data_IF_560973733336
#
_entry.id   IF_560973733336
#
_cell.length_a   1.000
_cell.length_b   1.000
_cell.length_c   1.000
_cell.angle_alpha   90.00
_cell.angle_beta   90.00
_cell.angle_gamma   90.00
#
_symmetry.space_group_name_H-M   'P 1'
#
loop_
_entity.id
_entity.type
_entity.pdbx_description
1 polymer ?
#
# COMPACT_ATOMS: atom_id res chain seq x y z
N UNK A 1 9.82 44.60 -1.44
CA UNK A 1 10.73 43.57 -1.81
C UNK A 1 10.48 42.09 -2.86
N UNK A 2 11.59 42.47 -4.31
CA UNK A 2 11.09 41.80 -4.89
C UNK A 2 11.95 39.99 -4.03
N UNK A 3 12.61 40.16 -3.47
CA UNK A 3 13.62 39.27 -3.21
C UNK A 3 12.97 37.74 -1.62
N UNK A 4 11.64 37.76 -1.45
CA UNK A 4 11.70 37.26 -0.58
C UNK A 4 10.74 36.25 -1.35
N UNK A 5 11.09 35.05 -1.61
CA UNK A 5 10.87 33.79 -2.01
C UNK A 5 9.76 33.33 -1.75
N UNK A 6 9.85 33.26 0.01
CA UNK A 6 8.78 33.08 0.85
C UNK A 6 7.46 34.22 0.91
N UNK A 7 6.29 33.64 1.08
CA UNK A 7 5.42 34.70 2.32
C UNK A 7 5.51 34.54 3.63
N UNK A 8 5.23 35.81 4.34
CA UNK A 8 5.14 35.78 6.05
C UNK A 8 4.22 34.37 6.22
N UNK A 9 3.20 33.43 5.63
CA UNK A 9 3.20 32.77 6.04
C UNK A 9 3.55 31.61 6.23
N UNK A 10 4.33 31.31 4.69
CA UNK A 10 5.67 30.33 4.50
C UNK A 10 6.30 30.51 5.87
N UNK A 11 7.11 31.61 6.04
CA UNK A 11 8.30 31.65 7.23
C UNK A 11 7.54 31.30 8.44
N UNK A 12 6.20 31.63 9.10
CA UNK A 12 5.67 31.17 10.16
C UNK A 12 5.59 29.49 9.95
N UNK A 13 5.07 29.10 9.31
CA UNK A 13 5.40 27.54 9.08
C UNK A 13 6.51 26.94 8.99
N UNK A 14 7.46 27.51 8.53
CA UNK A 14 9.07 26.74 8.65
C UNK A 14 9.46 26.72 9.81
N UNK A 15 8.87 28.24 10.65
CA UNK A 15 9.48 28.25 11.84
C UNK A 15 8.26 27.96 13.37
N UNK A 16 7.54 26.63 12.48
CA UNK A 16 6.31 26.35 13.68
C UNK A 16 6.02 26.88 14.26
N UNK A 17 5.61 27.88 14.00
CA UNK A 17 4.85 29.22 14.92
C UNK A 17 3.32 29.62 14.75
N UNK A 18 2.71 28.88 14.83
CA UNK A 18 1.48 28.36 15.00
C UNK A 18 0.04 29.64 15.59
N UNK A 19 0.86 29.84 15.89
CA UNK A 19 0.22 31.42 16.75
C UNK A 19 0.38 32.73 15.44
N UNK A 20 1.74 32.75 14.72
CA UNK A 20 1.85 33.38 13.61
C UNK A 20 1.18 33.15 12.29
N UNK A 21 0.72 31.60 12.18
CA UNK A 21 0.16 31.57 11.19
C UNK A 21 -1.54 31.73 11.51
N UNK A 22 -1.83 32.00 12.62
CA UNK A 22 -3.50 32.10 13.33
C UNK A 22 -3.50 33.94 12.97
N UNK A 23 -2.54 34.84 13.41
CA UNK A 23 -2.77 36.08 13.36
C UNK A 23 -2.26 36.68 11.73
N UNK A 24 -1.32 35.87 10.89
CA UNK A 24 -1.46 36.30 9.60
C UNK A 24 -3.01 36.17 9.18
N UNK A 25 -3.46 34.94 8.74
CA UNK A 25 -4.35 33.84 8.43
C UNK A 25 -5.90 35.32 8.53
N UNK A 26 -6.06 35.73 10.10
CA UNK A 26 -6.72 36.42 10.43
C UNK A 26 -6.68 37.95 10.18
N UNK A 27 -5.71 38.75 9.35
CA UNK A 27 -5.29 39.42 9.11
C UNK A 27 -5.23 39.48 7.33
N UNK A 28 -5.85 38.46 7.11
CA UNK A 28 -6.08 38.46 5.15
C UNK A 28 -4.92 37.66 4.56
N UNK A 29 -3.67 37.50 5.37
CA UNK A 29 -2.68 36.46 4.84
C UNK A 29 -3.46 35.33 3.88
N UNK A 30 -3.10 35.31 2.40
CA UNK A 30 -3.55 34.11 1.44
C UNK A 30 -3.05 32.82 2.21
N UNK A 31 -4.14 31.63 2.76
CA UNK A 31 -3.57 30.75 3.03
C UNK A 31 -3.29 29.53 2.15
N UNK A 32 -3.47 30.06 0.60
CA UNK A 32 -3.29 29.27 -0.55
C UNK A 32 -2.53 29.86 -1.40
N UNK A 33 -1.68 30.68 -1.46
CA UNK A 33 -0.38 31.83 -1.54
C UNK A 33 0.77 30.93 -1.90
N UNK A 34 0.70 30.40 -3.37
CA UNK A 34 2.17 29.84 -3.19
C UNK A 34 3.25 30.38 -2.96
N UNK A 35 4.56 29.94 -2.47
CA UNK A 35 5.65 30.49 -2.81
C UNK A 35 6.42 30.93 -4.16
N UNK A 36 7.56 31.39 -4.39
CA UNK A 36 8.15 31.68 -5.70
C UNK A 36 9.12 30.71 -6.42
N UNK A 37 9.67 29.48 -5.53
CA UNK A 37 10.94 28.77 -6.08
C UNK A 37 10.07 27.87 -6.40
N UNK A 38 9.09 26.63 -5.26
CA UNK A 38 8.40 25.79 -6.31
C UNK A 38 7.19 25.65 -6.11
N UNK A 39 6.47 27.05 -6.09
CA UNK A 39 4.99 26.95 -6.05
C UNK A 39 4.39 26.32 -4.73
N UNK A 40 5.05 26.32 -3.92
CA UNK A 40 4.69 25.41 -3.06
C UNK A 40 3.65 26.36 -2.29
N UNK A 41 2.68 25.90 -1.63
CA UNK A 41 2.12 26.41 -0.26
C UNK A 41 2.05 26.28 0.93
N UNK A 42 1.80 27.34 1.55
CA UNK A 42 2.44 27.01 3.29
C UNK A 42 1.65 25.60 4.19
N UNK A 43 0.57 24.77 3.33
CA UNK A 43 0.22 23.86 3.75
C UNK A 43 1.17 22.14 2.99
N UNK A 44 2.08 22.25 1.72
CA UNK A 44 2.88 21.67 1.70
C UNK A 44 3.99 21.48 2.23
N UNK A 45 4.77 23.10 2.90
CA UNK A 45 5.65 23.43 3.50
C UNK A 45 4.92 22.64 5.01
N UNK A 46 4.03 22.80 5.53
CA UNK A 46 3.53 22.11 6.75
C UNK A 46 3.24 20.35 7.01
N UNK A 47 3.61 19.86 5.45
CA UNK A 47 3.66 18.37 4.99
C UNK A 47 4.48 17.75 5.24
N UNK A 48 6.07 17.94 5.23
CA UNK A 48 7.11 17.81 4.84
C UNK A 48 7.88 17.05 6.07
N UNK A 49 7.92 17.85 7.21
CA UNK A 49 8.11 17.49 8.85
C UNK A 49 7.07 17.12 9.29
N UNK A 50 7.08 16.37 10.01
CA UNK A 50 6.34 15.61 11.83
C UNK A 50 5.80 16.51 12.73
N UNK A 51 7.62 17.59 13.00
CA UNK A 51 7.44 18.71 13.89
C UNK A 51 6.45 19.82 13.56
N UNK A 52 5.86 19.85 12.27
CA UNK A 52 4.73 20.60 11.77
C UNK A 52 3.91 20.42 11.68
N UNK A 53 3.24 19.71 12.25
CA UNK A 53 1.87 18.89 12.20
C UNK A 53 0.96 19.57 12.93
N UNK A 54 1.04 20.75 14.17
CA UNK A 54 0.51 21.70 14.58
C UNK A 54 0.11 22.97 13.68
N UNK A 55 1.13 23.01 13.34
CA UNK A 55 1.21 24.38 11.60
C UNK A 55 -0.42 23.33 10.66
N UNK A 56 -0.22 22.20 10.54
CA UNK A 56 -0.41 21.65 9.19
C UNK A 56 -2.14 21.41 9.71
N UNK A 57 -2.46 20.95 11.04
CA UNK A 57 -3.91 20.61 11.17
C UNK A 57 -4.48 21.82 11.47
N UNK A 58 -3.69 23.41 11.85
CA UNK A 58 -4.54 24.20 11.72
C UNK A 58 -4.52 25.01 10.33
N UNK A 59 -3.87 24.73 9.47
CA UNK A 59 -3.56 25.28 8.02
C UNK A 59 -4.98 24.74 7.42
N UNK A 60 -5.48 23.06 7.60
CA UNK A 60 -6.50 22.51 6.93
C UNK A 60 -7.80 23.19 7.70
N UNK A 61 -7.85 23.50 9.13
CA UNK A 61 -9.16 23.69 9.97
C UNK A 61 -9.41 25.26 9.16
N UNK A 62 -8.47 26.38 9.05
CA UNK A 62 -8.38 27.38 8.34
C UNK A 62 -8.80 27.44 6.69
N UNK A 63 -9.25 26.68 6.37
CA UNK A 63 -9.60 25.86 4.80
C UNK A 63 -8.56 26.15 3.86
N UNK A 64 -7.16 25.56 3.64
CA UNK A 64 -6.02 25.58 3.21
C UNK A 64 -6.33 24.14 2.32
N UNK A 65 -6.08 24.99 0.98
CA UNK A 65 -6.65 23.91 -0.25
C UNK A 65 -5.50 22.27 -0.06
N UNK A 66 -6.23 21.16 0.59
CA UNK A 66 -5.75 19.94 0.51
C UNK A 66 -4.91 19.42 -0.68
N UNK A 67 -5.67 19.55 -1.86
CA UNK A 67 -4.79 19.58 -3.39
C UNK A 67 -4.61 20.36 -3.90
N UNK A 68 -3.99 21.21 -3.52
CA UNK A 68 -3.26 22.30 -4.12
C UNK A 68 -1.96 21.26 -4.62
N UNK A 69 -1.09 21.68 -5.69
CA UNK A 69 0.04 21.35 -6.37
C UNK A 69 0.92 22.19 -6.76
N UNK A 70 2.20 22.17 -6.12
CA UNK A 70 3.21 23.07 -6.58
C UNK A 70 3.81 22.66 -8.26
N UNK A 71 4.73 23.58 -8.57
CA UNK A 71 5.03 23.27 -10.01
C UNK A 71 6.08 21.76 -10.63
N UNK A 72 5.35 20.90 -9.91
CA UNK A 72 5.84 19.50 -10.07
C UNK A 72 5.11 19.05 -10.20
N UNK A 73 3.72 19.28 -9.47
CA UNK A 73 2.10 18.59 -9.33
C UNK A 73 2.28 17.87 -8.30
N UNK A 74 3.54 18.31 -7.59
CA UNK A 74 3.48 17.28 -5.84
C UNK A 74 2.20 18.10 -5.13
N UNK A 75 1.53 17.50 -4.54
CA UNK A 75 0.30 17.73 -3.47
C UNK A 75 1.18 17.68 -1.94
N UNK A 76 0.61 18.19 -1.03
CA UNK A 76 0.39 18.32 0.57
C UNK A 76 0.98 16.52 0.77
N UNK A 77 -0.40 15.87 0.04
CA UNK A 77 0.13 14.46 0.52
C UNK A 77 1.11 13.82 -0.09
N UNK A 78 1.67 14.07 -1.25
CA UNK A 78 2.94 13.34 -1.54
C UNK A 78 4.31 14.52 -0.96
N UNK A 79 3.98 15.59 -0.26
CA UNK A 79 5.01 16.09 0.66
C UNK A 79 5.40 15.32 2.02
N UNK A 80 4.01 14.76 2.23
CA UNK A 80 4.11 14.06 3.81
C UNK A 80 5.21 12.98 3.37
N UNK A 81 5.07 12.17 2.16
CA UNK A 81 5.81 10.66 1.73
C UNK A 81 7.27 11.14 1.56
N UNK A 82 7.37 12.28 1.12
CA UNK A 82 9.03 12.42 0.50
C UNK A 82 9.22 14.06 0.59
N UNK A 83 10.06 14.82 1.15
CA UNK A 83 10.71 15.88 1.28
C UNK A 83 11.72 16.42 0.24
N UNK A 84 11.74 17.68 0.33
CA UNK A 84 13.35 17.92 -0.52
C UNK A 84 14.42 17.21 0.20
N UNK A 85 14.91 16.53 1.68
CA UNK A 85 15.50 16.77 2.24
C UNK A 85 16.03 14.80 2.56
N UNK A 86 14.67 14.29 1.73
CA UNK A 86 15.00 12.42 1.75
C UNK A 86 13.42 12.02 2.01
N UNK A 87 13.33 11.33 2.22
CA UNK A 87 11.75 10.50 2.32
C UNK A 87 11.47 10.35 4.05
N UNK A 88 10.28 10.44 4.16
CA UNK A 88 9.65 10.77 5.97
C UNK A 88 9.13 9.42 6.43
N UNK A 89 9.79 8.84 7.41
CA UNK A 89 9.24 7.64 8.22
C UNK A 89 8.28 7.54 9.52
N UNK A 90 8.07 8.84 9.44
CA UNK A 90 7.72 9.29 10.93
C UNK A 90 6.30 10.34 10.48
N UNK A 91 5.58 10.80 9.17
CA UNK A 91 4.65 11.28 8.94
C UNK A 91 3.47 10.43 9.27
N UNK A 92 3.24 9.80 9.57
CA UNK A 92 2.11 9.05 9.58
C UNK A 92 0.89 9.68 10.23
N UNK A 93 1.23 10.85 10.98
CA UNK A 93 -0.26 11.42 11.44
C UNK A 93 -0.33 12.83 10.52
N UNK A 94 0.56 13.11 10.00
CA UNK A 94 -0.17 14.60 8.77
C UNK A 94 -0.86 13.34 7.84
N UNK A 95 -0.28 12.85 7.76
CA UNK A 95 -0.80 11.84 5.81
C UNK A 95 -2.26 11.41 6.70
N UNK A 96 -2.28 11.07 7.67
CA UNK A 96 -4.19 10.64 8.09
C UNK A 96 -4.67 12.24 8.15
N UNK A 97 -4.36 13.50 8.52
CA UNK A 97 -5.12 14.26 8.76
C UNK A 97 -5.71 14.60 7.09
N UNK A 98 -4.21 14.55 6.22
CA UNK A 98 -4.69 14.96 4.77
C UNK A 98 -5.71 14.41 4.00
N UNK A 99 -5.59 12.94 4.51
CA UNK A 99 -6.67 11.83 3.81
C UNK A 99 -7.89 12.73 4.40
N UNK A 100 -7.94 12.30 5.86
CA UNK A 100 -9.22 12.92 6.22
C UNK A 100 -9.79 14.49 6.38
N UNK A 101 -8.89 15.05 5.71
CA UNK A 101 -9.18 16.36 4.78
C UNK A 101 -9.57 16.26 3.45
N UNK A 102 -9.84 15.05 2.85
CA UNK A 102 -10.29 14.54 1.39
C UNK A 102 -8.79 14.92 0.44
N UNK A 103 -7.64 14.94 0.78
CA UNK A 103 -6.81 14.54 -0.04
C UNK A 103 -6.59 13.49 -1.09
N UNK A 104 -6.60 13.89 -2.21
CA UNK A 104 -6.62 12.88 -3.80
C UNK A 104 -5.26 11.87 -3.51
N UNK A 105 -5.98 10.65 -3.10
CA UNK A 105 -5.17 9.07 -2.98
C UNK A 105 -4.34 8.94 -4.50
N UNK A 106 -5.12 9.63 -5.85
CA UNK A 106 -4.48 9.44 -7.04
C UNK A 106 -3.91 10.76 -7.70
N UNK A 107 -3.76 11.37 -7.22
CA UNK A 107 -2.94 12.41 -7.30
C UNK A 107 -1.50 11.98 -7.89
N UNK A 108 -0.97 12.77 -8.60
CA UNK A 108 0.43 12.17 -9.32
C UNK A 108 1.31 14.06 -9.26
N UNK A 109 2.73 13.70 -9.59
CA UNK A 109 3.66 14.94 -10.33
C UNK A 109 3.60 14.60 -11.58
N UNK A 110 4.41 15.62 -11.84
CA UNK A 110 4.58 15.67 -13.27
C UNK A 110 5.33 14.65 -14.42
N UNK A 111 6.21 13.60 -13.21
CA UNK A 111 6.73 12.47 -13.72
C UNK A 111 6.06 11.48 -13.70
N UNK A 112 4.92 11.28 -12.96
CA UNK A 112 3.94 10.28 -12.72
C UNK A 112 4.54 9.81 -11.24
N UNK A 113 4.79 10.20 -10.48
CA UNK A 113 4.94 9.57 -9.09
C UNK A 113 3.61 10.25 -8.27
N UNK A 114 2.90 8.51 -7.87
CA UNK A 114 1.98 8.58 -6.97
C UNK A 114 2.41 8.24 -5.66
N UNK A 115 1.17 8.07 -4.56
CA UNK A 115 1.80 7.91 -3.37
C UNK A 115 2.39 6.50 -3.30
N UNK A 116 1.78 5.63 -3.80
CA UNK A 116 2.51 4.30 -3.87
C UNK A 116 4.18 4.24 -4.80
N UNK A 117 4.16 5.02 -5.60
CA UNK A 117 5.94 5.07 -5.78
C UNK A 117 6.59 5.35 -5.08
N UNK A 118 6.85 6.40 -3.98
CA UNK A 118 6.97 6.47 -3.18
C UNK A 118 6.72 6.00 -1.63
N UNK A 119 6.14 4.95 -1.69
CA UNK A 119 5.93 3.66 -0.92
C UNK A 119 6.98 2.38 -0.96
N UNK A 120 6.89 2.42 -2.48
CA UNK A 120 7.62 1.29 -3.43
C UNK A 120 9.16 1.79 -2.79
N UNK A 121 9.47 2.98 -2.97
CA UNK A 121 10.92 3.81 -3.40
C UNK A 121 11.63 3.19 -1.73
N UNK A 122 10.80 3.48 -0.47
CA UNK A 122 10.81 3.52 0.59
C UNK A 122 11.40 2.10 0.96
N UNK A 123 10.55 0.81 0.26
CA UNK A 123 10.67 -0.20 0.61
C UNK A 123 11.48 -0.99 -0.35
N UNK A 124 12.24 -0.41 -1.20
CA UNK A 124 13.32 -0.28 -1.66
C UNK A 124 14.90 0.15 -0.90
N UNK A 125 15.20 1.19 -0.54
CA UNK A 125 16.13 1.54 0.44
C UNK A 125 16.11 0.39 1.23
N UNK A 126 15.33 -0.27 2.32
CA UNK A 126 15.99 -1.17 2.94
C UNK A 126 16.67 -2.45 2.55
N UNK A 127 16.71 -2.40 1.33
CA UNK A 127 18.05 -3.46 0.32
C UNK A 127 19.74 -2.30 1.32
N UNK A 128 19.48 -1.21 1.79
CA UNK A 128 20.93 -1.11 2.13
C UNK A 128 21.40 -0.30 3.77
N UNK A 129 19.66 -0.57 4.28
CA UNK A 129 19.44 0.03 5.94
C UNK A 129 20.23 -1.25 6.81
N UNK A 130 20.39 -1.03 8.19
CA UNK A 130 20.55 -1.99 9.10
C UNK A 130 19.07 -2.70 9.37
N UNK A 131 19.19 -3.48 10.51
CA UNK A 131 17.54 -4.62 10.76
C UNK A 131 16.99 -3.35 11.56
N UNK A 132 17.04 -2.86 12.34
CA UNK A 132 15.95 -1.45 12.91
C UNK A 132 15.93 -0.65 11.95
N UNK A 133 16.14 -0.03 11.30
CA UNK A 133 15.82 1.17 10.05
C UNK A 133 14.71 0.41 9.06
N UNK A 134 15.13 -1.26 8.35
CA UNK A 134 14.43 -1.63 7.85
C UNK A 134 12.86 -2.13 9.12
N UNK A 135 12.98 -2.29 10.07
CA UNK A 135 12.07 -2.51 10.90
C UNK A 135 10.56 -1.08 10.67
N UNK A 136 11.57 0.05 10.69
CA UNK A 136 10.86 1.07 11.14
C UNK A 136 10.11 1.60 9.89
N UNK A 137 10.70 1.45 8.73
CA UNK A 137 10.40 1.48 7.25
C UNK A 137 9.47 0.65 7.04
N UNK A 138 9.71 -0.67 7.65
CA UNK A 138 8.44 -1.82 7.09
C UNK A 138 7.07 -1.39 8.04
N UNK A 139 7.10 -0.85 9.08
CA UNK A 139 6.20 -0.75 9.83
C UNK A 139 5.45 0.95 9.71
N UNK A 140 5.99 2.15 9.21
CA UNK A 140 5.59 3.16 8.71
C UNK A 140 4.81 2.71 7.04
N UNK A 141 5.57 2.23 5.98
CA UNK A 141 4.97 1.43 4.91
C UNK A 141 3.63 1.01 4.78
N UNK A 142 3.38 0.01 6.36
CA UNK A 142 2.77 -0.32 6.05
C UNK A 142 1.58 -0.01 6.97
N UNK A 143 1.41 0.98 7.88
CA UNK A 143 0.64 2.23 8.21
C UNK A 143 0.61 2.76 7.29
N UNK A 144 1.19 3.25 6.58
CA UNK A 144 0.66 4.30 5.21
C UNK A 144 -0.24 3.84 4.38
N UNK A 145 0.36 2.46 4.10
CA UNK A 145 -0.37 1.34 3.48
C UNK A 145 -2.27 1.23 3.85
N UNK A 146 -2.56 1.20 4.84
CA UNK A 146 -3.88 0.70 5.57
C UNK A 146 -4.57 2.29 5.53
N UNK A 147 -3.33 3.33 5.81
CA UNK A 147 -4.65 4.69 5.73
C UNK A 147 -5.03 5.00 3.77
N UNK A 148 -3.97 4.55 3.30
CA UNK A 148 -4.19 5.11 1.47
C UNK A 148 -5.22 4.27 1.40
N UNK A 149 -5.20 2.79 1.67
CA UNK A 149 -6.63 1.65 1.46
C UNK A 149 -7.81 2.12 1.98
N UNK A 150 -7.87 2.73 3.23
CA UNK A 150 -8.95 3.36 3.94
C UNK A 150 -9.52 3.97 3.28
N UNK A 151 -8.33 5.58 2.56
CA UNK A 151 -9.06 6.69 1.45
C UNK A 151 -9.64 6.19 -0.04
N UNK A 152 -9.20 4.75 -0.31
CA UNK A 152 -9.80 4.10 -1.67
C UNK A 152 -8.60 4.02 -2.53
N UNK A 153 -7.48 4.38 -1.85
CA UNK A 153 -6.07 4.08 -3.27
C UNK A 153 -5.94 2.64 -3.72
N UNK A 154 -5.58 2.24 -4.44
CA UNK A 154 -5.68 0.95 -5.18
C UNK A 154 -4.11 0.39 -5.21
N UNK A 155 -3.45 -0.44 -5.10
CA UNK A 155 -2.19 -1.06 -4.34
C UNK A 155 -2.06 -1.28 -5.98
N UNK A 156 -3.09 -2.09 -6.65
CA UNK A 156 -2.86 -2.88 -7.74
C UNK A 156 -2.87 -2.22 -9.00
N UNK A 157 -3.41 -1.12 -9.06
CA UNK A 157 -2.85 -0.14 -10.14
C UNK A 157 -1.89 -0.25 -10.83
N UNK A 158 -2.31 -0.14 -12.50
CA UNK A 158 -0.92 -1.22 -13.38
C UNK A 158 -0.46 0.82 -13.83
N UNK A 159 0.33 1.15 -13.25
CA UNK A 159 1.47 2.44 -13.89
C UNK A 159 2.68 1.89 -13.70
N UNK A 160 3.49 2.73 -14.73
CA UNK A 160 4.91 2.35 -15.05
C UNK A 160 5.98 3.17 -13.76
N UNK A 161 6.59 2.24 -12.74
CA UNK A 161 7.57 0.97 -13.63
C UNK A 161 6.84 -0.04 -13.10
N UNK A 162 6.09 0.07 -12.00
CA UNK A 162 5.70 -1.48 -11.05
C UNK A 162 4.68 -1.03 -10.07
N UNK A 163 3.74 -1.84 -9.63
CA UNK A 163 2.47 -1.78 -9.01
C UNK A 163 2.86 -2.33 -7.05
N UNK A 164 2.31 -1.81 -5.98
CA UNK A 164 2.98 -1.82 -4.75
C UNK A 164 2.84 -3.53 -4.93
N UNK A 165 1.80 -3.91 -4.91
CA UNK A 165 1.05 -5.15 -4.71
C UNK A 165 1.91 -6.52 -5.60
N UNK A 166 2.55 -6.19 -7.12
CA UNK A 166 3.56 -6.31 -7.99
C UNK A 166 5.35 -6.65 -7.01
N UNK A 167 5.40 -5.41 -6.48
CA UNK A 167 6.27 -6.07 -5.88
C UNK A 167 6.58 -6.38 -4.48
N UNK A 168 5.40 -6.52 -4.07
CA UNK A 168 5.60 -7.85 -2.36
C UNK A 168 5.17 -8.60 -3.28
N UNK A 169 4.46 -9.40 -4.17
CA UNK A 169 4.94 -10.12 -4.89
C UNK A 169 6.14 -10.79 -4.90
N UNK A 170 7.04 -10.04 -6.19
CA UNK A 170 8.31 -10.10 -5.94
C UNK A 170 9.14 -10.77 -5.08
N UNK A 171 9.07 -9.97 -4.09
CA UNK A 171 9.70 -10.02 -2.29
C UNK A 171 9.04 -10.76 -1.51
N UNK A 172 7.80 -11.65 -1.98
CA UNK A 172 7.01 -11.70 -0.27
C UNK A 172 7.38 -12.31 0.53
N UNK A 173 8.98 -12.79 0.45
CA UNK A 173 9.96 -13.50 1.57
C UNK A 173 10.12 -12.60 2.56
N UNK A 174 10.23 -10.83 2.56
CA UNK A 174 10.81 -9.68 3.03
C UNK A 174 8.92 -9.02 3.39
N UNK A 175 8.50 -8.98 2.20
CA UNK A 175 7.06 -7.78 2.69
C UNK A 175 5.85 -9.10 2.68
N UNK A 176 5.86 -10.09 3.52
CA UNK A 176 4.97 -11.17 3.78
C UNK A 176 3.64 -10.73 4.21
N UNK A 177 4.41 -10.04 5.67
CA UNK A 177 2.37 -9.17 6.10
C UNK A 177 2.20 -8.03 5.57
N UNK A 178 2.86 -7.65 4.67
CA UNK A 178 2.34 -6.43 3.82
C UNK A 178 1.48 -6.78 2.85
N UNK A 179 2.14 -8.00 1.58
CA UNK A 179 1.16 -8.67 0.84
C UNK A 179 -0.01 -9.39 1.29
N UNK A 180 0.63 -10.23 2.28
CA UNK A 180 -0.71 -10.97 3.02
C UNK A 180 -2.01 -9.52 3.45
N UNK A 181 -1.94 -8.87 3.92
CA UNK A 181 -2.55 -7.60 4.26
C UNK A 181 -3.22 -7.57 2.73
N UNK A 182 -2.39 -6.73 1.78
CA UNK A 182 -2.92 -6.51 0.73
C UNK A 182 -3.96 -7.33 0.18
N UNK A 183 -3.87 -8.39 -0.13
CA UNK A 183 -4.59 -9.86 -1.15
C UNK A 183 -6.06 -9.79 0.27
N UNK A 184 -5.60 -9.95 1.94
CA UNK A 184 -6.82 -9.86 2.90
C UNK A 184 -7.63 -8.44 2.48
N UNK A 185 -6.96 -7.52 2.22
CA UNK A 185 -7.84 -6.15 1.75
C UNK A 185 -8.22 -6.01 0.47
N UNK A 186 -7.93 -7.44 -0.45
CA UNK A 186 -8.76 -7.89 -1.79
C UNK A 186 -7.96 -6.88 -2.76
N UNK A 187 -6.85 -6.89 -2.47
CA UNK A 187 -6.10 -5.96 -3.75
C UNK A 187 -6.03 -7.40 -5.01
N UNK A 188 -5.56 -6.56 -6.01
CA UNK A 188 -5.48 -7.51 -7.26
C UNK A 188 -3.92 -8.42 -7.28
N UNK A 189 -4.27 -9.59 -7.74
CA UNK A 189 -3.13 -10.42 -7.57
C UNK A 189 -2.75 -10.63 -8.72
N UNK A 190 -3.37 -10.38 -9.77
CA UNK A 190 -2.93 -10.07 -11.31
C UNK A 190 -3.37 -8.61 -11.91
N UNK A 191 -2.05 -7.89 -13.18
CA UNK A 191 -2.54 -7.02 -13.66
C UNK A 191 -3.96 -7.03 -14.04
N UNK A 192 -4.28 -5.61 -12.93
CA UNK A 192 -5.67 -5.07 -13.65
C UNK A 192 -6.06 -4.09 -14.85
N UNK A 193 -4.85 -4.07 -15.54
CA UNK A 193 -5.14 -3.48 -17.05
C UNK A 193 -4.90 -4.41 -17.89
N UNK A 194 -3.69 -5.04 -17.94
CA UNK A 194 -3.32 -5.92 -19.14
C UNK A 194 -3.69 -7.42 -18.60
N UNK A 195 -4.31 -7.98 -17.45
CA UNK A 195 -4.38 -8.99 -17.29
C UNK A 195 -3.21 -9.77 -16.94
N UNK A 196 -3.46 -11.30 -16.44
CA UNK A 196 -2.20 -12.46 -15.56
C UNK A 196 -0.67 -12.44 -16.75
N UNK A 197 -1.00 -12.06 -18.08
CA UNK A 197 0.16 -12.10 -19.58
C UNK A 197 1.20 -10.49 -18.96
N UNK A 198 0.88 -9.95 -18.17
CA UNK A 198 1.83 -8.73 -17.59
C UNK A 198 2.50 -9.44 -16.58
N UNK A 199 1.94 -9.33 -15.67
CA UNK A 199 2.04 -10.10 -14.64
C UNK A 199 0.84 -10.51 -13.63
N UNK A 200 1.70 -12.10 -12.58
CA UNK A 200 0.52 -13.00 -12.19
C UNK A 200 0.93 -13.28 -10.74
N UNK A 201 0.41 -13.11 -9.84
CA UNK A 201 0.74 -13.17 -8.82
C UNK A 201 0.92 -15.04 -8.35
N UNK A 202 0.38 -15.89 -9.03
CA UNK A 202 0.14 -17.08 -9.16
C UNK A 202 1.76 -17.30 -10.11
N UNK A 203 1.91 -16.95 -11.07
CA UNK A 203 3.38 -17.05 -11.74
C UNK A 203 4.19 -16.83 -10.21
N UNK A 204 4.76 -15.64 -9.65
CA UNK A 204 5.95 -15.25 -9.28
C UNK A 204 5.68 -15.95 -8.06
N UNK A 205 4.97 -16.92 -7.04
CA UNK A 205 4.98 -17.39 -6.40
C UNK A 205 5.71 -18.71 -6.57
N UNK A 206 4.90 -19.30 -7.52
CA UNK A 206 5.93 -20.58 -7.83
C UNK A 206 7.26 -20.45 -8.23
N UNK A 207 7.41 -19.17 -9.47
CA UNK A 207 8.62 -18.88 -9.65
C UNK A 207 9.56 -18.65 -8.26
N UNK A 208 9.29 -18.12 -7.53
CA UNK A 208 10.06 -17.28 -6.10
C UNK A 208 10.42 -19.27 -5.22
N UNK A 209 9.26 -19.70 -5.56
CA UNK A 209 9.52 -21.27 -4.71
C UNK A 209 10.53 -22.04 -5.40
N UNK A 210 10.70 -21.88 -7.01
CA UNK A 210 11.25 -23.19 -7.39
C UNK A 210 12.79 -22.39 -7.50
N UNK A 211 12.99 -20.89 -7.76
CA UNK A 211 14.25 -20.39 -7.70
C UNK A 211 15.21 -20.67 -6.33
N UNK A 212 14.15 -20.35 -5.60
CA UNK A 212 14.83 -20.61 -3.87
C UNK A 212 15.02 -21.97 -3.47
N UNK A 213 14.40 -22.94 -3.66
CA UNK A 213 14.70 -23.76 -2.94
C UNK A 213 15.06 -25.05 -4.11
N UNK A 214 15.68 -24.93 -4.85
CA UNK A 214 16.50 -25.70 -5.98
C UNK A 214 18.04 -25.71 -5.53
N UNK A 215 17.98 -24.87 -4.67
CA UNK A 215 19.95 -24.78 -3.76
C UNK A 215 19.69 -24.72 -2.43
N UNK A 216 18.96 -25.03 -1.73
CA UNK A 216 18.42 -24.62 0.08
C UNK A 216 18.45 -26.53 0.40
N UNK A 217 18.95 -27.20 1.17
CA UNK A 217 19.28 -28.15 2.41
C UNK A 217 18.42 -27.68 3.65
N UNK A 218 18.22 -26.29 3.93
CA UNK A 218 17.74 -26.25 5.78
C UNK A 218 16.08 -26.45 4.89
N UNK A 219 15.80 -26.98 6.14
CA UNK A 219 14.65 -27.58 6.18
C UNK A 219 13.42 -26.84 6.86
N UNK A 220 13.92 -26.03 7.80
CA UNK A 220 13.19 -24.76 8.10
C UNK A 220 12.93 -23.54 7.49
N UNK A 221 13.78 -22.83 6.88
CA UNK A 221 13.71 -22.07 5.98
C UNK A 221 13.09 -22.72 4.76
N UNK A 222 13.00 -23.64 4.20
CA UNK A 222 12.38 -23.98 2.79
C UNK A 222 11.09 -24.35 3.61
N UNK A 223 10.79 -24.70 4.52
CA UNK A 223 9.07 -25.28 5.36
C UNK A 223 8.45 -23.78 5.55
N UNK A 224 9.19 -22.53 6.09
CA UNK A 224 8.63 -21.70 6.27
C UNK A 224 8.10 -20.80 5.11
N UNK A 225 9.47 -21.12 4.04
CA UNK A 225 9.00 -20.24 2.45
C UNK A 225 7.99 -21.18 1.66
N UNK A 226 7.21 -22.56 1.87
CA UNK A 226 6.32 -23.09 1.16
C UNK A 226 5.00 -22.75 1.94
N UNK A 227 5.40 -22.51 3.32
CA UNK A 227 4.00 -22.24 4.21
C UNK A 227 3.60 -20.65 4.15
N UNK A 228 4.60 -19.54 3.62
CA UNK A 228 4.09 -18.48 2.62
C UNK A 228 3.18 -18.05 1.53
N UNK A 229 3.97 -19.13 0.74
CA UNK A 229 3.88 -19.54 -0.92
C UNK A 229 2.45 -20.42 -0.42
N UNK A 230 1.74 -21.32 0.08
CA UNK A 230 0.59 -21.94 -0.32
C UNK A 230 -0.34 -20.92 0.63
N UNK A 231 -0.22 -19.81 1.82
CA UNK A 231 -1.12 -18.86 2.26
C UNK A 231 -1.21 -17.61 1.36
N UNK A 232 -0.39 -17.34 0.44
CA UNK A 232 -0.98 -16.71 -0.84
C UNK A 232 -1.47 -17.43 -1.88
N UNK A 233 -1.61 -17.93 -1.78
CA UNK A 233 -2.05 -19.65 -2.96
C UNK A 233 -3.38 -18.93 -2.60
N UNK A 234 -3.91 -19.76 -1.74
CA UNK A 234 -5.08 -19.56 -1.09
C UNK A 234 -5.64 -18.58 -0.57
N UNK A 235 -4.88 -17.67 -0.22
CA UNK A 235 -5.63 -16.08 -0.46
C UNK A 235 -5.81 -15.49 -1.53
N UNK A 236 -5.09 -15.71 -2.81
CA UNK A 236 -5.61 -15.74 -3.79
C UNK A 236 -7.00 -16.40 -4.67
N UNK A 237 -7.27 -17.37 -4.44
CA UNK A 237 -8.20 -18.24 -4.57
C UNK A 237 -9.95 -18.02 -4.34
N UNK A 238 -9.45 -17.74 -2.42
CA UNK A 238 -10.62 -17.07 -1.89
C UNK A 238 -10.48 -15.72 -2.36
N UNK A 239 -10.06 -15.14 -3.02
CA UNK A 239 -10.88 -14.03 -3.51
C UNK A 239 -11.34 -13.93 -5.47
N UNK A 240 -10.82 -14.82 -5.69
CA UNK A 240 -11.35 -15.24 -7.00
C UNK A 240 -12.53 -15.77 -7.37
N UNK A 241 -12.97 -14.92 -8.03
CA UNK A 241 -14.41 -15.95 -8.61
C UNK A 241 -14.19 -16.69 -9.39
N UNK A 242 -13.42 -16.39 -10.36
CA UNK A 242 -12.51 -18.05 -11.35
C UNK A 242 -11.30 -17.90 -11.16
N UNK A 243 -10.55 -18.77 -11.18
CA UNK A 243 -9.28 -18.49 -11.08
C UNK A 243 -8.86 -19.32 -12.45
N UNK A 244 -8.18 -18.10 -12.52
CA UNK A 244 -7.54 -17.77 -13.98
C UNK A 244 -5.58 -17.24 -14.09
N UNK A 245 -4.82 -18.76 -14.14
CA UNK A 245 -4.10 -19.25 -14.65
C UNK A 245 -3.36 -18.71 -16.33
N UNK A 246 -1.94 -17.99 -15.72
CA UNK A 246 -1.50 -17.80 -17.22
C UNK A 246 -1.72 -18.56 -18.46
N UNK A 247 -1.87 -18.43 -20.00
CA UNK A 247 -2.02 -19.55 -21.17
C UNK A 247 -0.65 -19.96 -20.78
N UNK A 248 -0.87 -21.30 -21.23
CA UNK A 248 0.68 -22.12 -21.39
C UNK A 248 1.17 -21.86 -19.99
N UNK A 249 0.61 -21.95 -18.51
CA UNK A 249 1.34 -21.57 -17.23
C UNK A 249 1.71 -23.35 -16.91
N UNK A 250 2.69 -23.42 -17.14
CA UNK A 250 3.54 -24.90 -16.44
C UNK A 250 4.58 -24.22 -15.63
N UNK A 251 5.27 -24.78 -14.54
CA UNK A 251 5.90 -24.80 -13.13
C UNK A 251 7.05 -25.83 -13.70
N UNK A 252 8.25 -25.68 -13.69
CA UNK A 252 9.74 -26.47 -14.04
C UNK A 252 10.26 -26.40 -12.69
N UNK A 253 9.90 -27.72 -12.21
CA UNK A 253 10.09 -28.48 -11.02
C UNK A 253 11.62 -28.86 -11.08
N UNK A 254 12.18 -28.94 -12.07
CA UNK A 254 13.23 -30.31 -12.32
C UNK A 254 14.94 -29.43 -11.70
N UNK A 255 14.69 -28.39 -11.43
CA UNK A 255 15.74 -28.10 -10.40
C UNK A 255 15.54 -28.27 -8.87
N UNK A 256 14.56 -28.53 -8.73
CA UNK A 256 13.81 -28.89 -6.88
C UNK A 256 14.37 -30.12 -6.60
N UNK A 257 15.51 -30.25 -6.15
CA UNK A 257 15.84 -31.28 -5.56
C UNK A 257 15.22 -32.12 -4.48
N UNK A 258 14.84 -31.37 -3.04
CA UNK A 258 14.28 -31.28 -1.85
C UNK A 258 13.11 -31.14 -1.78
N UNK A 259 12.59 -30.29 -2.65
CA UNK A 259 11.02 -30.17 -2.30
C UNK A 259 10.28 -29.77 -3.45
N UNK A 260 10.41 -30.50 -4.84
CA UNK A 260 9.89 -30.91 -5.95
C UNK A 260 8.74 -30.99 -5.79
N UNK A 261 8.37 -32.27 -5.32
CA UNK A 261 7.23 -33.17 -5.23
C UNK A 261 5.89 -32.23 -4.37
N UNK A 262 6.83 -31.42 -3.14
CA UNK A 262 5.60 -30.83 -2.67
C UNK A 262 5.03 -29.60 -3.64
N UNK A 263 6.25 -28.76 -4.60
CA UNK A 263 5.55 -27.44 -5.58
C UNK A 263 4.54 -28.65 -6.65
N UNK A 264 5.09 -29.58 -6.84
CA UNK A 264 4.53 -30.18 -7.61
C UNK A 264 3.14 -30.73 -7.40
N UNK A 265 2.47 -30.79 -6.53
CA UNK A 265 1.08 -31.30 -5.63
C UNK A 265 0.54 -29.96 -5.32
N UNK A 266 1.19 -29.00 -5.10
CA UNK A 266 0.59 -27.95 -5.28
C UNK A 266 -0.08 -26.87 -6.14
N UNK A 267 0.69 -27.01 -7.41
CA UNK A 267 0.83 -26.90 -8.81
C UNK A 267 -0.87 -27.47 -9.40
N UNK A 268 -0.86 -28.80 -9.12
CA UNK A 268 -1.66 -29.79 -9.79
C UNK A 268 -3.03 -29.60 -8.97
N UNK A 269 -2.86 -29.27 -7.35
CA UNK A 269 -4.28 -28.60 -6.73
C UNK A 269 -4.72 -27.77 -7.25
N UNK A 270 -4.01 -26.60 -7.53
CA UNK A 270 -4.17 -25.46 -7.81
C UNK A 270 -5.12 -25.79 -9.42
N UNK A 271 -4.18 -26.44 -10.20
CA UNK A 271 -4.71 -26.48 -11.78
C UNK A 271 -6.19 -27.62 -12.33
N UNK A 272 -6.02 -28.39 -11.06
CA UNK A 272 -7.19 -28.82 -10.35
C UNK A 272 -8.34 -27.77 -10.32
N UNK A 273 -8.71 -27.06 -9.15
CA UNK A 273 -9.07 -25.99 -8.75
C UNK A 273 -9.76 -25.26 -10.07
N UNK A 274 -8.72 -25.02 -10.68
CA UNK A 274 -9.34 -23.79 -12.16
C UNK A 274 -10.32 -24.55 -12.66
N UNK A 275 -10.21 -26.18 -13.27
CA UNK A 275 -11.09 -26.84 -14.18
C UNK A 275 -12.38 -27.05 -13.12
N UNK A 276 -12.47 -26.62 -12.00
CA UNK A 276 -13.92 -27.02 -11.28
C UNK A 276 -14.49 -25.97 -11.13
N UNK A 277 -15.90 -25.90 -11.03
CA UNK A 277 -16.94 -24.81 -10.68
C UNK A 277 -16.60 -24.44 -9.17
N UNK A 278 -16.32 -23.35 -9.11
CA UNK A 278 -16.62 -22.68 -7.30
C UNK A 278 -18.07 -23.28 -6.99
N UNK A 279 -17.89 -23.07 -5.71
CA UNK A 279 -18.88 -23.46 -4.90
C UNK A 279 -19.80 -22.16 -4.46
N UNK A 280 -21.08 -21.82 -4.56
CA UNK A 280 -21.68 -21.16 -4.55
C UNK A 280 -21.62 -20.44 -3.35
N UNK A 281 -21.62 -20.98 -2.10
CA UNK A 281 -20.74 -20.24 -1.32
C UNK A 281 -19.76 -19.16 -1.12
N UNK A 282 -18.61 -19.50 -2.10
CA UNK A 282 -17.58 -19.20 -2.25
C UNK A 282 -17.77 -18.08 -3.15
N UNK A 283 -18.73 -18.49 -4.32
CA UNK A 283 -18.97 -17.14 -4.85
C UNK A 283 -19.83 -16.14 -4.36
N UNK A 284 -20.54 -16.69 -3.52
CA UNK A 284 -21.48 -15.27 -2.74
C UNK A 284 -20.20 -14.62 -1.67
N UNK A 285 -19.38 -15.31 -1.17
CA UNK A 285 -18.46 -14.10 -0.60
C UNK A 285 -17.48 -13.12 -1.40
N UNK A 286 -17.27 -13.72 -2.55
CA UNK A 286 -16.42 -13.07 -3.11
C UNK A 286 -17.13 -11.79 -3.47
N UNK A 287 -18.44 -12.03 -4.04
CA UNK A 287 -19.37 -11.04 -4.53
C UNK A 287 -19.88 -9.79 -3.57
N UNK A 288 -19.93 -10.04 -2.01
CA UNK A 288 -20.28 -9.85 -0.78
C UNK A 288 -18.89 -8.75 -0.73
N UNK A 289 -17.59 -8.99 -0.92
CA UNK A 289 -16.69 -8.79 -0.50
C UNK A 289 -16.01 -7.04 -0.91
N UNK A 290 -16.37 -8.00 -2.70
CA UNK A 290 -16.51 -6.66 -4.13
C UNK A 290 -17.20 -5.75 -3.62
N UNK A 291 -18.44 -5.79 -2.98
CA UNK A 291 -19.63 -4.77 -2.74
C UNK A 291 -18.82 -3.66 -1.66
N UNK A 292 -18.29 -4.44 -0.36
CA UNK A 292 -17.78 -3.61 0.76
C UNK A 292 -16.65 -2.84 0.43
N UNK A 293 -16.12 -2.84 -0.36
CA UNK A 293 -14.50 -2.26 -1.25
C UNK A 293 -15.20 -0.38 -1.15
N UNK A 294 -14.28 0.55 -1.00
CA UNK A 294 -13.10 0.34 -0.45
C UNK A 294 -12.59 -0.91 1.08
N UNK A 295 -11.55 -0.66 1.47
CA UNK A 295 -11.11 -0.82 2.58
C UNK A 295 -11.45 0.24 3.76
N UNK A 296 -12.06 -0.32 4.87
CA UNK A 296 -11.47 -1.25 5.72
C UNK A 296 -12.99 -2.28 5.53
N UNK A 297 -12.66 -3.60 4.56
CA UNK A 297 -13.66 -4.42 4.96
C UNK A 297 -14.32 -5.09 6.18
N UNK A 298 -13.58 -5.58 7.03
CA UNK A 298 -13.71 -6.33 7.92
C UNK A 298 -14.65 -5.33 8.91
N UNK A 299 -14.30 -3.83 8.92
CA UNK A 299 -15.26 -3.19 10.01
C UNK A 299 -16.91 -3.38 8.69
N UNK A 300 -16.99 -2.85 7.63
CA UNK A 300 -18.42 -3.09 7.05
C UNK A 300 -18.52 -4.56 6.88
N UNK A 301 -18.16 -5.70 7.11
CA UNK A 301 -18.75 -7.40 7.51
C UNK A 301 -19.30 -7.06 8.72
N UNK A 302 -18.33 -6.85 9.91
CA UNK A 302 -18.97 -6.47 11.19
C UNK A 302 -20.28 -6.00 11.05
N UNK A 303 -20.76 -5.06 10.60
CA UNK A 303 -21.82 -3.85 10.57
C UNK A 303 -22.87 -4.65 9.72
N UNK A 304 -22.59 -5.88 9.09
CA UNK A 304 -24.02 -6.66 8.35
C UNK A 304 -24.98 -7.06 8.95
N UNK A 305 -26.34 -7.35 9.10
CA UNK A 305 -27.15 -8.40 9.54
C UNK A 305 -27.02 -9.77 9.22
N UNK A 306 -25.76 -10.01 9.65
CA UNK A 306 -25.95 -11.75 9.16
C UNK A 306 -25.25 -12.26 10.64
N UNK A 307 -25.48 -14.07 10.65
CA UNK A 307 -25.15 -14.13 11.84
C UNK A 307 -23.58 -14.07 11.76
N UNK A 308 -23.12 -14.71 12.75
CA UNK A 308 -21.65 -14.04 13.00
C UNK A 308 -20.90 -15.29 12.50
N UNK A 309 -21.40 -16.48 12.12
CA UNK A 309 -20.44 -17.92 11.33
C UNK A 309 -20.76 -17.02 10.04
N UNK A 310 -21.14 -16.47 9.64
CA UNK A 310 -21.39 -15.75 7.95
C UNK A 310 -20.28 -14.78 7.88
N UNK A 311 -20.16 -13.95 9.22
CA UNK A 311 -19.15 -12.63 9.26
C UNK A 311 -18.07 -12.90 9.05
N UNK A 312 -18.04 -14.11 9.93
CA UNK A 312 -16.61 -15.06 10.14
C UNK A 312 -16.25 -15.40 8.70
N UNK A 313 -16.55 -16.07 8.21
CA UNK A 313 -16.80 -16.90 6.75
C UNK A 313 -16.12 -15.54 5.39
N UNK A 314 -16.52 -14.45 5.85
CA UNK A 314 -16.65 -13.40 5.04
C UNK A 314 -15.32 -12.90 5.12
N UNK A 315 -14.79 -12.81 6.60
CA UNK A 315 -13.20 -12.90 6.57
C UNK A 315 -12.55 -13.28 5.84
N UNK A 316 -11.29 -13.61 5.24
CA UNK A 316 -10.90 -14.66 4.37
C UNK A 316 -9.83 -15.08 5.21
N UNK A 317 -9.50 -14.67 6.99
CA UNK A 317 -8.81 -15.47 7.71
C UNK A 317 -9.60 -15.88 9.03
N UNK A 318 -9.54 -16.18 9.87
CA UNK A 318 -10.02 -17.25 11.20
C UNK A 318 -9.22 -17.14 12.18
N UNK A 319 -7.54 -16.42 12.09
CA UNK A 319 -6.26 -16.85 13.12
C UNK A 319 -5.74 -15.74 13.19
N UNK A 320 -6.07 -14.34 13.77
CA UNK A 320 -5.55 -13.68 14.66
C UNK A 320 -6.58 -12.44 15.17
N UNK A 321 -7.17 -13.54 16.44
CA UNK A 321 -7.09 -12.08 17.35
C UNK A 321 -5.47 -11.91 18.05
N UNK A 322 -5.41 -10.61 17.95
CA UNK A 322 -4.13 -9.67 17.92
C UNK A 322 -4.08 -9.07 16.89
N UNK A 323 -4.66 -8.16 16.37
CA UNK A 323 -4.28 -6.45 16.04
C UNK A 323 -4.66 -5.34 17.06
N UNK A 324 -4.04 -5.85 18.51
CA UNK A 324 -3.20 -5.00 19.30
C UNK A 324 -1.87 -5.61 19.80
N UNK A 325 -0.90 -4.41 18.95
CA UNK A 325 0.14 -3.95 18.64
C UNK A 325 0.96 -4.49 17.78
N UNK A 326 0.57 -4.24 16.53
CA UNK A 326 1.96 -3.72 15.70
C UNK A 326 2.10 -2.02 15.22
#
# INVERSE_FOLDING_TARGET
DPVTYYTPLHIAVLRNQLDMVELLVHHGADINRRDRIHESSPLDLASEEPERLPCLQRLLQLGADVNAADKNGKTALLHALASSDGVQIHNTESIRLLLEGGADVRAATKDGDTVFTYVIFLLGEMMCSNTEEAQVINHFCFRVTQLLLAHGANPSECPAPESLTHLCFKNFKRHFLLLRFLLESGAAYNCSLHGPSCWSGFHIVFECLCSHLSVSEDDSFSTDLIQKGQTLLELMMASSQAIQLPSNFEVNTSGCRYHGEKIRTLFYSLKQLERSPQALKHLCRVFIRQRLKPWPVDVKIKALPLPDRLKWYLLIDHTAAGHEDL
#
